data_IF_820732851232
#
_entry.id   IF_820732851232
#
_cell.length_a   1.000
_cell.length_b   1.000
_cell.length_c   1.000
_cell.angle_alpha   90.00
_cell.angle_beta   90.00
_cell.angle_gamma   90.00
#
_symmetry.space_group_name_H-M   'P 1'
#
loop_
_entity.id
_entity.type
_entity.pdbx_description
1 polymer ?
#
# COMPACT_ATOMS: atom_id res chain seq x y z
N UNK A 1 -11.85 -2.81 6.90
CA UNK A 1 -12.53 -3.10 5.97
C UNK A 1 -11.62 -4.72 5.64
N UNK A 2 -12.75 -5.17 5.07
CA UNK A 2 -12.66 -6.99 4.44
C UNK A 2 -11.78 -7.11 2.94
N UNK A 3 -11.23 -8.00 2.79
CA UNK A 3 -10.84 -8.46 1.33
C UNK A 3 -12.33 -8.26 0.46
N UNK A 4 -13.47 -9.42 1.37
CA UNK A 4 -14.36 -9.12 0.33
C UNK A 4 -15.30 -7.99 0.24
N UNK A 5 -15.29 -7.06 0.85
CA UNK A 5 -15.96 -5.76 1.00
C UNK A 5 -15.22 -4.96 -0.13
N UNK A 6 -13.63 -5.19 0.07
CA UNK A 6 -12.90 -4.48 -1.34
C UNK A 6 -13.05 -4.79 -2.46
N UNK A 7 -13.61 -5.75 -3.08
CA UNK A 7 -13.44 -6.72 -3.88
C UNK A 7 -14.96 -6.28 -4.61
N UNK A 8 -15.95 -6.14 -3.47
CA UNK A 8 -17.24 -5.57 -3.61
C UNK A 8 -16.93 -4.07 -4.45
N UNK A 9 -16.40 -3.30 -3.42
CA UNK A 9 -15.80 -1.90 -3.88
C UNK A 9 -15.40 -1.74 -5.55
N UNK A 10 -14.62 -2.48 -5.72
CA UNK A 10 -13.99 -3.32 -7.23
C UNK A 10 -14.94 -3.26 -8.48
N UNK A 11 -15.89 -4.06 -7.75
CA UNK A 11 -17.07 -4.80 -8.90
C UNK A 11 -17.88 -3.64 -8.61
N UNK A 12 -18.42 -2.50 -7.93
CA UNK A 12 -19.34 -1.66 -7.79
C UNK A 12 -18.86 -0.43 -9.03
N UNK A 13 -17.30 0.06 -8.71
CA UNK A 13 -16.82 0.73 -9.59
C UNK A 13 -16.24 0.39 -10.75
N UNK A 14 -16.05 -0.69 -11.38
CA UNK A 14 -15.51 -1.40 -12.16
C UNK A 14 -13.64 -0.83 -12.52
N UNK A 15 -13.42 -0.54 -11.13
CA UNK A 15 -11.91 -0.03 -11.01
C UNK A 15 -11.09 -0.89 -9.93
N UNK A 16 -10.17 -0.79 -9.80
CA UNK A 16 -8.64 -1.43 -8.89
C UNK A 16 -7.83 -0.46 -8.78
N UNK A 17 -8.38 0.99 -9.11
CA UNK A 17 -7.64 2.02 -8.86
C UNK A 17 -7.00 2.21 -7.34
N UNK A 18 -6.04 2.68 -6.99
CA UNK A 18 -4.92 3.47 -6.01
C UNK A 18 -4.71 4.62 -5.91
N UNK A 19 -5.37 5.94 -6.18
CA UNK A 19 -4.42 6.83 -6.09
C UNK A 19 -3.62 6.62 -4.93
N UNK A 20 -2.44 7.82 -5.30
CA UNK A 20 -1.22 7.89 -4.57
C UNK A 20 -1.22 9.63 -3.96
N UNK A 21 -0.95 9.84 -3.34
CA UNK A 21 -0.81 11.22 -2.28
C UNK A 21 0.02 11.20 -1.86
N UNK A 22 1.10 11.93 -2.68
CA UNK A 22 2.61 11.72 -2.60
C UNK A 22 2.91 13.43 -3.08
N UNK A 23 2.12 14.28 -1.71
CA UNK A 23 2.17 15.73 -1.90
C UNK A 23 3.24 16.57 -2.03
N UNK A 24 4.22 16.96 -2.68
CA UNK A 24 5.21 18.15 -3.11
C UNK A 24 4.96 19.47 -2.88
N UNK A 25 4.94 20.63 -2.19
CA UNK A 25 4.37 21.54 -2.21
C UNK A 25 5.40 22.31 -3.67
N UNK A 26 6.30 21.55 -3.51
CA UNK A 26 7.21 22.30 -4.91
C UNK A 26 6.67 22.14 -6.04
N UNK A 27 5.68 21.70 -6.34
CA UNK A 27 4.52 20.80 -7.67
C UNK A 27 2.93 21.11 -7.25
N UNK A 28 2.60 21.46 -6.25
CA UNK A 28 1.36 22.02 -6.21
C UNK A 28 0.97 22.90 -7.20
N UNK A 29 -0.63 23.44 -7.49
CA UNK A 29 -0.63 24.53 -8.01
C UNK A 29 -0.61 25.92 -6.91
N UNK A 30 -0.31 27.09 -7.35
CA UNK A 30 0.10 27.82 -6.60
C UNK A 30 -0.39 28.69 -5.53
N UNK A 31 -2.14 28.56 -6.40
CA UNK A 31 -3.25 29.12 -5.48
C UNK A 31 -3.02 27.95 -4.14
N UNK A 32 -3.12 27.17 -4.70
CA UNK A 32 -3.17 26.01 -3.07
C UNK A 32 -1.86 26.88 -1.92
N UNK A 33 -1.14 27.25 -2.20
CA UNK A 33 0.06 27.59 -1.24
C UNK A 33 -0.22 28.79 -0.41
N UNK A 34 -1.27 29.33 -0.88
CA UNK A 34 -2.09 30.57 -0.12
C UNK A 34 -3.01 29.91 0.75
N UNK A 35 -3.42 28.51 0.81
CA UNK A 35 -4.23 28.09 1.93
C UNK A 35 -3.91 27.98 3.21
N UNK A 36 -4.74 27.79 4.46
CA UNK A 36 -4.14 28.12 5.84
C UNK A 36 -3.45 26.36 5.53
N UNK A 37 -3.30 24.92 5.15
CA UNK A 37 -3.34 23.97 5.15
C UNK A 37 -3.00 23.81 3.37
N UNK A 38 -1.96 23.76 3.20
CA UNK A 38 -1.77 23.51 1.63
C UNK A 38 -1.57 22.10 1.22
N UNK A 39 -1.54 21.00 2.04
CA UNK A 39 -1.06 20.00 1.94
C UNK A 39 -2.57 19.32 2.05
N UNK A 40 -3.22 19.92 2.89
CA UNK A 40 -4.69 18.84 3.31
C UNK A 40 -5.20 19.04 2.02
N UNK A 41 -5.06 20.69 1.70
CA UNK A 41 -6.45 21.59 0.74
C UNK A 41 -5.53 20.69 -0.48
N UNK A 42 -4.64 20.39 -1.11
CA UNK A 42 -4.29 19.79 -1.97
C UNK A 42 -4.89 17.93 -2.51
N UNK A 43 -5.04 17.53 -1.11
CA UNK A 43 -4.97 15.91 -1.18
C UNK A 43 -6.29 16.10 -1.48
N UNK A 44 -6.93 17.25 -0.43
CA UNK A 44 -9.02 16.87 -0.35
C UNK A 44 -9.32 17.38 -2.37
N UNK A 45 -8.68 18.26 -2.23
CA UNK A 45 -9.18 18.29 -4.08
C UNK A 45 -9.04 17.15 -5.08
N UNK A 46 -7.66 16.22 -5.01
CA UNK A 46 -7.45 14.88 -5.71
C UNK A 46 -8.59 14.12 -5.35
N UNK A 47 -8.70 13.37 -4.06
CA UNK A 47 -9.55 12.95 -3.37
C UNK A 47 -10.88 13.59 -3.60
N UNK A 48 -11.77 14.35 -3.77
CA UNK A 48 -13.30 14.95 -4.39
C UNK A 48 -13.16 14.54 -5.84
N UNK A 49 -11.87 14.72 -6.64
CA UNK A 49 -12.12 14.45 -8.19
C UNK A 49 -12.05 13.06 -8.42
N UNK A 50 -11.49 12.33 -7.41
CA UNK A 50 -11.16 10.63 -7.91
C UNK A 50 -12.00 10.05 -7.34
N UNK A 51 -13.01 10.10 -6.50
CA UNK A 51 -13.27 9.27 -5.43
C UNK A 51 -14.33 8.11 -6.07
N UNK A 52 -14.63 8.64 -7.04
CA UNK A 52 -15.45 7.73 -8.26
C UNK A 52 -15.23 6.76 -8.71
N UNK A 53 -13.71 6.81 -8.84
CA UNK A 53 -13.16 6.37 -10.34
C UNK A 53 -12.24 5.52 -9.25
N UNK A 54 -11.61 5.66 -8.47
CA UNK A 54 -11.18 4.69 -7.16
C UNK A 54 -11.40 4.45 -5.91
N UNK A 55 -10.88 3.16 -5.46
CA UNK A 55 -11.39 1.79 -4.38
C UNK A 55 -10.07 2.07 -3.48
N UNK A 56 -9.52 2.97 -3.11
CA UNK A 56 -8.78 2.88 -2.44
C UNK A 56 -7.51 4.45 -2.60
N UNK A 57 -6.95 4.80 -1.21
CA UNK A 57 -6.13 6.03 -1.39
C UNK A 57 -4.46 5.65 -0.67
N UNK A 58 -3.68 5.90 -1.07
CA UNK A 58 -2.30 5.36 -0.68
C UNK A 58 -1.78 6.96 -0.01
N UNK A 59 -1.66 7.50 0.53
CA UNK A 59 -0.76 8.33 1.55
C UNK A 59 0.55 8.02 1.83
N UNK A 60 1.77 8.57 0.78
CA UNK A 60 2.75 8.43 1.24
C UNK A 60 4.20 9.16 2.40
N UNK A 61 3.70 8.39 3.53
CA UNK A 61 4.34 8.99 4.66
C UNK A 61 5.74 9.43 4.59
N UNK A 62 6.21 9.65 3.44
CA UNK A 62 7.93 10.26 3.34
C UNK A 62 7.40 11.86 3.16
N UNK A 63 6.47 12.31 2.24
CA UNK A 63 5.47 13.37 1.81
C UNK A 63 5.26 14.02 3.20
N UNK A 64 4.68 13.59 4.08
CA UNK A 64 4.10 13.61 4.57
C UNK A 64 5.24 14.19 6.19
N UNK A 65 6.14 13.66 6.28
CA UNK A 65 6.81 13.14 7.32
C UNK A 65 8.08 13.98 7.58
N UNK A 66 8.54 14.60 6.06
CA UNK A 66 9.31 15.99 5.77
C UNK A 66 8.57 16.88 6.32
N UNK A 67 7.53 17.13 6.01
CA UNK A 67 7.05 18.91 6.44
C UNK A 67 6.73 18.68 8.38
N UNK A 68 7.53 17.54 8.78
CA UNK A 68 7.54 17.69 10.44
C UNK A 68 5.90 17.62 10.64
N UNK A 69 5.64 18.76 11.56
CA UNK A 69 4.23 18.40 12.85
C UNK A 69 3.19 18.87 11.61
N UNK A 70 3.64 19.90 11.06
CA UNK A 70 1.96 20.12 9.99
C UNK A 70 1.65 19.42 9.24
N UNK A 71 2.87 18.56 8.32
CA UNK A 71 2.69 16.98 7.43
C UNK A 71 2.10 15.86 8.29
N UNK A 72 2.29 16.20 9.62
CA UNK A 72 1.28 14.63 10.19
C UNK A 72 0.43 15.53 10.59
N UNK A 73 -0.47 16.42 11.01
CA UNK A 73 -1.66 17.18 11.13
C UNK A 73 -1.98 17.07 9.66
N UNK A 74 -1.79 17.24 8.77
CA UNK A 74 -2.55 17.42 7.45
C UNK A 74 -2.20 15.55 7.07
N UNK A 75 -2.15 14.98 7.39
CA UNK A 75 -2.04 13.41 7.30
C UNK A 75 -3.25 12.81 7.67
N UNK A 76 -3.04 13.20 9.03
CA UNK A 76 -4.35 13.15 10.15
C UNK A 76 -5.86 13.25 9.32
N UNK A 77 -5.72 14.63 9.16
CA UNK A 77 -6.79 15.49 8.56
C UNK A 77 -7.43 14.85 7.32
N UNK A 78 -6.35 14.23 6.30
CA UNK A 78 -6.46 13.58 5.08
C UNK A 78 -7.20 12.08 5.39
N UNK A 79 -6.89 10.83 6.40
CA UNK A 79 -7.50 10.12 6.89
C UNK A 79 -8.95 10.24 7.60
N UNK A 80 -9.13 11.33 8.49
CA UNK A 80 -10.19 11.83 8.94
C UNK A 80 -11.33 12.41 7.75
N UNK A 81 -11.06 13.10 6.90
CA UNK A 81 -11.68 13.16 5.86
C UNK A 81 -12.21 11.95 5.11
N UNK A 82 -11.25 10.87 4.36
CA UNK A 82 -11.61 9.98 3.83
C UNK A 82 -13.04 8.77 4.45
N UNK A 83 -11.91 8.95 5.99
CA UNK A 83 -13.18 8.18 6.43
C UNK A 83 -14.51 9.04 7.27
N UNK A 84 -14.38 9.64 6.60
CA UNK A 84 -16.13 11.05 7.32
C UNK A 84 -17.07 10.64 5.95
N UNK A 85 -15.88 11.70 4.86
CA UNK A 85 -16.70 11.31 3.51
C UNK A 85 -16.57 10.40 2.39
N UNK A 86 -15.70 9.36 2.24
CA UNK A 86 -15.71 8.27 1.84
C UNK A 86 -15.31 7.01 2.26
N UNK A 87 -15.83 6.65 3.26
CA UNK A 87 -15.92 5.43 4.13
C UNK A 87 -15.22 4.06 3.25
N UNK A 88 -16.20 4.06 2.03
CA UNK A 88 -15.72 3.21 1.49
C UNK A 88 -14.61 2.76 0.84
N UNK A 89 -13.33 3.74 0.69
CA UNK A 89 -12.65 3.53 0.06
C UNK A 89 -11.40 3.20 1.40
N UNK A 90 -10.49 1.80 0.64
CA UNK A 90 -9.46 1.71 1.30
C UNK A 90 -8.33 2.45 1.32
N UNK A 91 -7.59 2.67 2.58
CA UNK A 91 -6.69 3.63 3.34
C UNK A 91 -5.18 2.64 3.30
N UNK A 92 -4.34 2.93 2.89
CA UNK A 92 -3.15 2.72 2.70
C UNK A 92 -2.17 3.46 3.03
N UNK A 93 -1.55 3.97 4.41
CA UNK A 93 -0.24 4.40 4.74
C UNK A 93 1.24 3.54 4.41
N UNK A 94 1.45 4.69 3.41
CA UNK A 94 2.56 3.68 2.63
C UNK A 94 3.92 4.23 3.61
N UNK A 95 4.09 3.82 4.78
CA UNK A 95 4.88 4.04 5.46
C UNK A 95 6.30 3.25 5.70
N UNK A 96 6.41 1.79 4.83
CA UNK A 96 7.66 0.63 4.99
C UNK A 96 8.34 0.94 6.16
N UNK A 97 6.92 0.30 7.56
CA UNK A 97 8.06 0.37 8.72
C UNK A 97 8.66 -1.10 9.01
N UNK A 98 9.37 -1.26 9.51
CA UNK A 98 10.43 -2.31 9.97
C UNK A 98 10.78 -1.95 11.35
N UNK A 99 10.76 -2.93 12.35
CA UNK A 99 11.26 -2.81 13.64
C UNK A 99 10.95 -4.12 14.37
N UNK A 100 11.36 -4.67 15.47
CA UNK A 100 11.04 -5.72 16.22
C UNK A 100 10.15 -5.74 17.73
N UNK A 101 9.27 -6.70 17.87
CA UNK A 101 8.67 -6.98 19.10
C UNK A 101 7.86 -5.35 19.41
N UNK A 102 7.73 -5.19 20.29
CA UNK A 102 7.49 -4.09 21.25
C UNK A 102 7.24 -2.65 20.30
N UNK A 103 8.16 -2.17 19.65
CA UNK A 103 8.76 -0.72 18.73
C UNK A 103 7.45 -1.53 18.06
N UNK A 104 7.18 -2.22 17.10
CA UNK A 104 6.66 -2.67 15.80
C UNK A 104 5.41 -2.59 16.38
N UNK A 105 4.78 -3.37 17.51
CA UNK A 105 3.51 -3.23 18.08
C UNK A 105 3.23 -1.32 18.00
N UNK A 106 3.89 -0.40 18.81
CA UNK A 106 3.92 1.05 18.64
C UNK A 106 3.49 1.43 17.17
N UNK A 107 3.97 1.47 16.26
CA UNK A 107 3.85 1.67 15.03
C UNK A 107 2.76 0.84 14.67
N UNK A 108 2.33 -0.32 14.81
CA UNK A 108 0.76 -0.80 14.39
C UNK A 108 -0.32 -0.09 15.54
N UNK A 109 -0.18 0.11 16.66
CA UNK A 109 -0.89 1.35 17.16
C UNK A 109 -1.07 2.57 16.72
N UNK A 110 -0.43 2.96 15.96
CA UNK A 110 0.39 4.32 15.90
C UNK A 110 -1.29 4.46 14.62
N UNK A 111 -1.02 3.59 13.39
CA UNK A 111 -1.44 3.49 12.58
C UNK A 111 -2.97 3.18 12.58
N UNK A 112 -3.23 1.87 13.25
CA UNK A 112 -4.31 1.39 13.21
C UNK A 112 -5.67 2.19 13.91
N UNK A 113 -4.94 2.38 15.66
CA UNK A 113 -5.72 2.92 16.53
C UNK A 113 -5.88 4.35 16.37
N UNK A 114 -4.36 5.30 16.22
CA UNK A 114 -5.01 6.87 16.83
C UNK A 114 -4.81 7.43 14.77
N UNK A 115 -4.53 6.66 13.64
CA UNK A 115 -4.72 7.32 12.74
C UNK A 115 -5.53 6.61 11.81
N UNK A 116 -6.27 5.50 12.42
CA UNK A 116 -6.92 4.37 11.98
C UNK A 116 -6.88 4.15 10.53
N UNK A 117 -6.00 4.13 10.05
CA UNK A 117 -5.92 3.68 8.63
C UNK A 117 -6.40 2.09 8.08
N UNK A 118 -6.58 1.61 7.22
CA UNK A 118 -6.68 0.33 7.02
C UNK A 118 -5.40 -0.78 6.81
N UNK A 119 -4.61 0.26 6.04
CA UNK A 119 -3.38 -0.85 6.10
C UNK A 119 -2.20 -0.20 6.10
N UNK A 120 -1.02 -0.99 6.45
CA UNK A 120 0.35 0.01 6.16
C UNK A 120 1.46 -1.20 5.71
N UNK A 121 2.58 -0.38 4.55
CA UNK A 121 3.64 -1.03 4.04
C UNK A 121 4.68 -1.47 5.36
N UNK A 122 5.12 -2.81 5.23
CA UNK A 122 5.97 -3.00 5.89
C UNK A 122 6.84 -3.26 5.31
N UNK A 123 8.64 -3.90 5.77
CA UNK A 123 9.45 -3.95 5.52
C UNK A 123 9.83 -5.34 5.76
N UNK A 124 10.03 -6.41 5.45
CA UNK A 124 10.16 -7.51 6.31
C UNK A 124 11.58 -8.57 6.48
N UNK A 125 12.57 -7.30 5.89
CA UNK A 125 14.06 -7.52 6.22
C UNK A 125 14.27 -8.10 7.89
N UNK A 126 13.74 -7.98 8.85
CA UNK A 126 13.60 -8.27 9.93
C UNK A 126 12.74 -9.50 10.51
N UNK A 127 12.38 -10.06 9.51
CA UNK A 127 11.56 -11.56 9.49
C UNK A 127 10.53 -11.37 10.49
N UNK A 128 9.56 -12.27 10.83
CA UNK A 128 8.38 -12.30 11.61
C UNK A 128 8.17 -11.10 12.65
N UNK A 129 9.00 -10.98 13.52
CA UNK A 129 8.73 -10.39 14.78
C UNK A 129 8.42 -8.96 14.07
N UNK A 130 8.51 -8.32 12.93
CA UNK A 130 8.54 -6.89 12.30
C UNK A 130 7.31 -6.93 11.97
N UNK A 131 6.71 -7.47 11.77
CA UNK A 131 5.18 -7.86 10.97
C UNK A 131 3.74 -8.48 11.62
N UNK A 132 4.23 -9.38 12.43
CA UNK A 132 3.40 -9.79 13.27
C UNK A 132 2.16 -8.85 14.20
N UNK A 133 3.35 -7.99 14.91
CA UNK A 133 2.19 -6.84 15.35
C UNK A 133 1.05 -6.00 14.45
N UNK A 134 1.39 -6.26 12.84
CA UNK A 134 0.65 -5.47 12.67
C UNK A 134 -0.90 -6.44 12.31
N UNK A 135 -0.33 -8.06 11.96
CA UNK A 135 -1.19 -8.87 12.09
C UNK A 135 -2.64 -8.83 12.94
N UNK A 136 -1.95 -8.35 14.12
CA UNK A 136 -2.62 -8.75 15.57
C UNK A 136 -4.18 -7.75 15.36
N UNK A 137 -4.01 -6.94 14.25
CA UNK A 137 -5.46 -6.32 14.68
C UNK A 137 -6.53 -6.49 13.51
N UNK A 138 -7.78 -7.07 14.22
CA UNK A 138 -8.71 -7.29 13.40
C UNK A 138 -9.24 -6.21 12.29
N UNK A 139 -9.41 -6.75 11.42
CA UNK A 139 -10.34 -5.82 10.09
C UNK A 139 -8.83 -4.77 9.45
N UNK A 140 -7.88 -5.07 9.83
CA UNK A 140 -6.24 -4.51 9.09
C UNK A 140 -5.42 -5.30 8.99
N UNK A 141 -5.00 -4.94 7.96
CA UNK A 141 -3.73 -5.53 6.82
C UNK A 141 -2.24 -4.87 6.95
N UNK A 142 -0.85 -5.45 6.81
CA UNK A 142 -0.02 -5.17 6.42
C UNK A 142 0.23 -5.67 4.99
N UNK A 143 0.96 -4.80 4.21
CA UNK A 143 1.44 -5.03 3.12
C UNK A 143 2.89 -5.53 2.80
N UNK A 144 3.51 -6.31 2.98
CA UNK A 144 4.40 -6.88 3.15
C UNK A 144 5.70 -5.87 1.81
N UNK A 145 6.64 -5.92 1.48
CA UNK A 145 7.42 -5.30 0.62
C UNK A 145 7.91 -6.80 0.09
N UNK A 146 7.99 -7.39 -1.41
CA UNK A 146 8.31 -8.45 -1.77
C UNK A 146 9.21 -7.99 -2.97
N UNK A 147 8.17 -7.87 -4.52
CA UNK A 147 9.54 -7.02 -5.66
C UNK A 147 9.26 -5.89 -5.55
N UNK A 148 9.92 -5.00 -5.73
CA UNK A 148 9.65 -3.47 -5.83
C UNK A 148 10.10 -3.06 -7.33
N UNK A 149 9.79 -2.18 -7.60
CA UNK A 149 9.87 -1.64 -8.49
C UNK A 149 11.51 -0.83 -9.71
N UNK A 150 11.72 -0.52 -8.74
CA UNK A 150 13.50 0.28 -8.99
C UNK A 150 14.06 -1.23 -9.13
N UNK A 151 15.44 -0.23 -9.85
CA UNK A 151 16.21 -1.52 -10.81
C UNK A 151 17.02 -1.94 -9.36
N UNK A 152 17.32 -1.00 -8.43
CA UNK A 152 18.52 -1.61 -7.35
C UNK A 152 17.86 -2.87 -6.47
N UNK A 153 16.57 -3.29 -7.16
CA UNK A 153 15.83 -4.68 -5.95
C UNK A 153 16.19 -5.84 -6.30
N UNK A 154 17.25 -5.90 -8.07
CA UNK A 154 18.29 -6.58 -7.95
C UNK A 154 19.90 -6.97 -7.28
N UNK A 155 20.24 -5.95 -6.25
CA UNK A 155 20.93 -5.90 -5.30
C UNK A 155 20.38 -7.03 -4.14
N UNK A 156 19.34 -7.10 -3.97
CA UNK A 156 18.81 -7.85 -3.04
C UNK A 156 17.58 -9.17 -3.32
N UNK A 157 16.45 -8.97 -3.79
CA UNK A 157 15.45 -9.55 -4.23
C UNK A 157 15.85 -10.31 -4.87
N UNK A 158 16.50 -10.07 -5.73
CA UNK A 158 16.79 -11.52 -6.70
C UNK A 158 17.97 -12.39 -6.45
N UNK A 159 18.72 -12.55 -5.41
CA UNK A 159 19.67 -12.95 -4.45
C UNK A 159 18.92 -14.18 -4.59
N UNK A 160 19.81 -15.41 -5.06
CA UNK A 160 19.04 -16.85 -5.21
C UNK A 160 19.41 -17.95 -4.31
N UNK A 161 18.95 -18.55 -3.35
CA UNK A 161 19.54 -19.68 -2.55
C UNK A 161 18.65 -20.88 -3.12
N UNK A 162 19.49 -21.63 -3.28
CA UNK A 162 18.82 -23.05 -4.38
C UNK A 162 18.51 -22.14 -5.87
N UNK A 163 17.29 -23.33 -5.64
CA UNK A 163 15.98 -22.93 -6.86
C UNK A 163 15.15 -21.86 -6.54
N UNK A 164 15.38 -20.96 -5.61
CA UNK A 164 14.32 -20.47 -4.81
C UNK A 164 15.08 -18.38 -4.44
N UNK A 165 14.78 -17.46 -5.52
CA UNK A 165 14.59 -15.84 -5.34
C UNK A 165 14.32 -15.40 -3.88
N UNK A 166 15.07 -14.51 -3.19
CA UNK A 166 14.51 -13.70 -2.22
C UNK A 166 13.08 -13.26 -2.03
N UNK A 167 12.35 -12.65 -2.71
CA UNK A 167 11.05 -11.92 -2.74
C UNK A 167 10.21 -13.79 -3.22
N UNK A 168 10.94 -14.32 -3.44
CA UNK A 168 9.74 -15.44 -3.59
C UNK A 168 9.88 -16.43 -2.14
N UNK A 169 11.13 -16.35 -0.99
CA UNK A 169 11.37 -16.54 -0.01
C UNK A 169 10.75 -15.97 1.23
N UNK A 170 10.51 -14.62 0.80
CA UNK A 170 9.71 -13.93 1.59
C UNK A 170 8.22 -14.31 1.44
N UNK A 171 7.72 -14.38 0.15
CA UNK A 171 6.25 -14.71 -0.18
C UNK A 171 5.86 -16.12 0.53
N UNK A 172 6.98 -17.18 1.10
CA UNK A 172 6.23 -18.30 1.29
C UNK A 172 6.67 -18.57 3.08
N UNK A 173 7.53 -17.50 3.04
CA UNK A 173 7.75 -17.82 4.90
C UNK A 173 6.54 -17.01 5.63
N UNK A 174 6.34 -16.10 4.76
CA UNK A 174 5.03 -15.15 5.50
C UNK A 174 3.78 -16.08 5.15
N UNK A 175 3.28 -16.79 4.32
CA UNK A 175 2.40 -17.46 4.11
C UNK A 175 2.19 -18.44 5.72
N UNK A 176 3.40 -18.71 6.08
CA UNK A 176 3.38 -19.69 7.27
C UNK A 176 3.18 -18.97 8.81
N UNK A 177 2.92 -17.46 8.85
CA UNK A 177 3.05 -16.81 9.89
C UNK A 177 1.41 -16.32 10.60
N UNK A 178 1.31 -16.58 11.91
CA UNK A 178 -0.14 -16.28 12.22
C UNK A 178 -0.56 -14.99 11.73
N UNK A 179 -1.97 -15.32 11.43
CA UNK A 179 -2.97 -13.94 10.77
C UNK A 179 -2.57 -13.65 9.31
N UNK A 180 -1.62 -14.78 8.41
CA UNK A 180 -1.21 -14.27 7.48
C UNK A 180 -2.65 -13.94 6.53
N UNK A 181 -3.72 -14.89 6.37
CA UNK A 181 -4.65 -14.13 5.77
C UNK A 181 -4.79 -12.75 5.78
N UNK A 182 -4.38 -11.86 6.58
CA UNK A 182 -4.21 -10.61 6.91
C UNK A 182 -3.36 -9.59 6.30
N UNK A 183 -2.26 -10.80 5.56
CA UNK A 183 -0.83 -10.39 4.61
C UNK A 183 -1.57 -9.88 3.00
N UNK A 184 -0.94 -8.55 2.45
CA UNK A 184 -1.23 -8.09 1.56
C UNK A 184 0.17 -8.14 0.52
N UNK A 185 0.74 -7.89 -0.30
CA UNK A 185 2.02 -8.00 -1.00
C UNK A 185 2.56 -6.59 -2.27
N UNK A 186 3.39 -5.91 -2.07
CA UNK A 186 3.99 -4.73 -2.77
C UNK A 186 4.33 -6.17 -4.05
N UNK A 187 4.18 -5.92 -5.28
CA UNK A 187 4.66 -5.87 -6.21
C UNK A 187 4.68 -4.87 -7.55
N UNK A 188 6.29 -4.48 -7.70
CA UNK A 188 6.02 -3.09 -8.87
C UNK A 188 5.46 -4.02 -10.82
N UNK A 189 5.13 -2.99 -10.93
CA UNK A 189 4.38 -3.04 -12.28
C UNK A 189 5.50 -3.01 -13.56
N UNK A 190 6.48 -2.60 -13.04
CA UNK A 190 7.81 -2.95 -13.87
C UNK A 190 8.16 -4.79 -14.31
N UNK A 191 7.74 -5.22 -13.10
CA UNK A 191 7.92 -6.92 -13.35
C UNK A 191 6.65 -7.90 -13.72
N UNK A 192 6.55 -6.83 -14.49
CA UNK A 192 4.52 -8.07 -14.91
C UNK A 192 4.75 -9.60 -15.20
N UNK A 193 6.45 -10.01 -15.42
CA UNK A 193 6.63 -11.40 -15.82
C UNK A 193 6.36 -11.98 -14.71
N UNK A 194 6.97 -11.53 -13.27
CA UNK A 194 7.31 -12.26 -11.79
C UNK A 194 5.91 -12.42 -11.51
N UNK A 195 4.67 -11.67 -11.94
CA UNK A 195 3.36 -12.17 -11.25
C UNK A 195 3.01 -13.50 -11.91
N UNK A 196 3.06 -14.00 -12.57
CA UNK A 196 2.61 -15.49 -12.96
C UNK A 196 3.14 -16.70 -11.63
N UNK A 197 4.94 -16.24 -11.13
CA UNK A 197 5.50 -16.88 -10.32
C UNK A 197 4.66 -16.50 -9.07
N UNK A 198 4.62 -14.90 -8.58
CA UNK A 198 3.72 -14.78 -7.47
C UNK A 198 2.57 -15.20 -7.44
N UNK A 199 1.79 -15.22 -8.24
CA UNK A 199 0.35 -15.53 -8.24
C UNK A 199 0.37 -17.68 -7.41
N UNK A 200 0.98 -18.15 -8.21
CA UNK A 200 1.15 -19.56 -7.80
C UNK A 200 1.65 -19.44 -6.13
N UNK A 201 2.25 -18.55 -5.65
CA UNK A 201 2.44 -18.33 -4.55
C UNK A 201 1.69 -17.94 -3.55
N UNK A 202 1.06 -16.71 -4.34
CA UNK A 202 -0.08 -16.27 -3.18
C UNK A 202 -1.69 -15.85 -4.15
N UNK A 203 -1.67 -17.01 -4.21
CA UNK A 203 -3.40 -16.86 -5.31
C UNK A 203 -4.52 -16.27 -4.98
N UNK A 204 -4.69 -15.78 -3.86
CA UNK A 204 -6.28 -15.06 -3.32
C UNK A 204 -5.39 -13.79 -2.73
N UNK A 205 -4.04 -13.53 -2.62
CA UNK A 205 -4.07 -12.39 -1.68
C UNK A 205 -3.71 -11.42 -2.59
N UNK A 206 -4.71 -10.00 -1.94
CA UNK A 206 -4.54 -8.62 -3.13
C UNK A 206 -2.88 -8.49 -3.03
N UNK A 207 -2.91 -7.67 -4.49
CA UNK A 207 -1.18 -7.25 -4.44
C UNK A 207 -1.01 -5.56 -4.37
N UNK A 208 -0.46 -4.89 -4.01
CA UNK A 208 -0.03 -3.59 -4.35
C UNK A 208 0.72 -3.31 -5.45
N UNK A 209 0.41 -2.62 -6.56
CA UNK A 209 1.46 -2.57 -7.70
C UNK A 209 1.61 -1.23 -8.15
N UNK A 210 2.42 -0.56 -7.48
CA UNK A 210 3.08 0.62 -7.56
C UNK A 210 3.88 0.52 -9.22
N UNK A 211 3.61 1.89 -10.18
CA UNK A 211 4.58 1.95 -10.94
C UNK A 211 3.98 1.13 -12.53
N UNK A 212 2.60 1.79 -12.20
CA UNK A 212 1.65 1.88 -13.55
C UNK A 212 1.75 2.93 -13.98
N UNK A 213 1.75 3.22 -15.71
CA UNK A 213 1.92 4.18 -16.48
C UNK A 213 3.38 5.43 -15.96
N UNK A 214 3.76 6.10 -15.06
CA UNK A 214 5.03 7.10 -14.92
C UNK A 214 6.09 6.21 -14.72
N UNK A 215 6.15 5.09 -14.26
CA UNK A 215 7.70 4.36 -14.16
C UNK A 215 7.47 3.39 -14.90
N UNK A 216 6.52 3.19 -16.44
CA UNK A 216 7.14 2.37 -17.36
C UNK A 216 6.24 0.60 -16.93
N UNK A 217 5.20 0.78 -16.10
CA UNK A 217 4.92 -0.75 -15.84
C UNK A 217 3.68 -0.16 -17.02
N UNK A 218 3.16 -1.67 -17.21
CA UNK A 218 1.90 -1.91 -18.54
C UNK A 218 0.60 -2.34 -17.46
N UNK A 219 -0.43 -1.45 -17.42
CA UNK A 219 -1.52 -1.91 -16.55
C UNK A 219 -1.89 -3.29 -17.36
N UNK A 220 -1.96 -3.43 -18.58
CA UNK A 220 -2.58 -4.77 -19.38
C UNK A 220 -1.69 -6.03 -19.11
N UNK A 221 -0.36 -5.56 -19.30
CA UNK A 221 0.39 -6.80 -18.79
C UNK A 221 -0.11 -7.33 -16.98
N UNK A 222 0.11 -6.20 -16.23
CA UNK A 222 -0.44 -6.61 -14.56
C UNK A 222 -1.09 -6.86 -14.36
N UNK A 223 -3.21 -6.68 -15.40
CA UNK A 223 -4.22 -7.36 -15.43
C UNK A 223 -4.13 -8.60 -15.64
N UNK A 224 -3.54 -9.05 -16.97
CA UNK A 224 -3.56 -10.24 -17.12
C UNK A 224 -2.77 -11.31 -16.75
N UNK A 225 -1.32 -11.41 -15.70
CA UNK A 225 -1.01 -11.94 -15.35
C UNK A 225 -1.37 -11.77 -14.07
N UNK A 226 -1.05 -10.52 -13.26
CA UNK A 226 -1.66 -10.75 -11.92
C UNK A 226 -3.34 -10.58 -11.30
N UNK A 227 -4.04 -10.77 -12.15
CA UNK A 227 -5.19 -10.68 -11.42
C UNK A 227 -5.88 -12.18 -11.17
N UNK A 228 -6.78 -12.35 -10.06
CA UNK A 228 -7.44 -13.78 -9.64
C UNK A 228 -8.52 -13.37 -9.72
N UNK A 229 -9.51 -14.74 -9.06
CA UNK A 229 -11.16 -14.64 -9.39
C UNK A 229 -11.76 -13.91 -8.60
N UNK A 230 -10.69 -12.69 -7.57
CA UNK A 230 -11.53 -11.35 -6.99
C UNK A 230 -10.44 -9.80 -7.32
N UNK A 231 -10.29 -9.80 -8.48
CA UNK A 231 -9.30 -8.99 -9.21
C UNK A 231 -7.93 -9.15 -8.81
N UNK A 232 -7.68 -8.84 -6.71
CA UNK A 232 -6.77 -9.20 -6.00
C UNK A 232 -5.39 -7.97 -6.54
N UNK A 233 -5.66 -7.07 -6.98
CA UNK A 233 -5.41 -5.85 -7.62
C UNK A 233 -5.22 -4.59 -7.23
N UNK A 234 -4.19 -3.74 -6.69
CA UNK A 234 -4.70 -2.27 -6.22
C UNK A 234 -3.68 -1.60 -6.70
N UNK A 235 -3.55 -1.13 -8.02
CA UNK A 235 -2.57 -0.50 -9.29
C UNK A 235 -2.47 0.64 -8.71
N UNK A 236 -1.40 1.11 -8.79
CA UNK A 236 -1.06 2.76 -8.08
C UNK A 236 0.06 3.57 -9.38
#
# INVERSE_FOLDING_TARGET
>A
MTNSFLFEQIREKASFLCVGLDIDLDKIPPHLLQEEDPIFSFAKAIIDATHNYSVAYKPNLAFFESYGLSGWKAFKKVIDYLKKNYPNHFTIADAKRGDIGNTAGRYAKAFFETYGVDSVTVAPYMGQEAVEPFLAFEDKYAILLTLTSNESAADFQYTQEKDQLLFEKVLKTSLGWENAERLMYVVGATKAEAFLSIRKLVPNSFLLVPGVGAQGGSLNEVAKNGMNSQCGLLVN
#
